data_IF_179224438528
#
_entry.id   IF_179224438528
#
_cell.length_a   1.000
_cell.length_b   1.000
_cell.length_c   1.000
_cell.angle_alpha   90.00
_cell.angle_beta   90.00
_cell.angle_gamma   90.00
#
_symmetry.space_group_name_H-M   'P 1'
#
loop_
_entity.id
_entity.type
_entity.pdbx_description
1 polymer ?
#
# COMPACT_ATOMS: atom_id res chain seq x y z
N UNK A 1 11.21 -13.93 -15.19
CA UNK A 1 9.97 -13.68 -14.71
C UNK A 1 9.01 -14.83 -14.96
N UNK A 2 8.35 -14.88 -13.93
CA UNK A 2 7.35 -16.39 -14.06
C UNK A 2 5.96 -16.18 -13.87
N UNK A 3 5.27 -16.82 -15.22
CA UNK A 3 3.59 -16.12 -14.92
C UNK A 3 3.19 -17.55 -14.07
N UNK A 4 2.24 -16.99 -12.78
CA UNK A 4 2.17 -17.78 -11.34
C UNK A 4 0.59 -18.50 -11.91
N UNK A 5 -0.10 -17.43 -12.95
CA UNK A 5 -1.52 -18.16 -12.77
C UNK A 5 -1.73 -16.85 -13.61
N UNK A 6 -2.95 -16.65 -14.68
CA UNK A 6 -3.59 -16.46 -15.41
C UNK A 6 -5.06 -16.17 -15.21
N UNK A 7 -5.72 -16.68 -13.78
CA UNK A 7 -7.14 -16.40 -13.07
C UNK A 7 -7.06 -16.52 -12.08
N UNK A 8 -7.05 -15.42 -11.05
CA UNK A 8 -6.07 -14.12 -11.29
C UNK A 8 -5.08 -13.93 -12.15
N UNK A 9 -4.66 -12.95 -12.84
CA UNK A 9 -3.14 -12.98 -13.81
C UNK A 9 -2.75 -12.50 -12.47
N UNK A 10 -1.05 -13.52 -12.69
CA UNK A 10 -0.33 -13.26 -11.25
C UNK A 10 1.35 -13.46 -11.85
N UNK A 11 1.86 -12.44 -12.19
CA UNK A 11 3.26 -12.60 -12.67
C UNK A 11 4.27 -12.46 -11.06
N UNK A 12 5.37 -13.20 -10.95
CA UNK A 12 6.90 -12.87 -10.35
C UNK A 12 7.70 -12.58 -10.94
N UNK A 13 8.18 -11.47 -10.80
CA UNK A 13 9.47 -10.90 -11.22
C UNK A 13 10.71 -11.10 -10.27
N UNK A 14 11.45 -11.82 -10.17
CA UNK A 14 12.49 -12.24 -9.45
C UNK A 14 14.18 -11.04 -9.97
N UNK A 15 14.29 -11.02 -8.86
CA UNK A 15 15.61 -10.17 -8.73
C UNK A 15 15.02 -8.99 -9.90
N UNK A 16 13.96 -8.41 -9.46
CA UNK A 16 13.45 -7.19 -10.22
C UNK A 16 14.18 -6.14 -9.41
N UNK A 17 14.63 -5.79 -8.61
CA UNK A 17 15.20 -4.65 -8.11
C UNK A 17 16.51 -5.04 -7.55
N UNK A 18 17.74 -4.48 -7.69
CA UNK A 18 19.01 -5.05 -6.64
C UNK A 18 19.09 -5.09 -5.28
N UNK A 19 19.69 -5.87 -4.58
CA UNK A 19 20.13 -5.46 -3.11
C UNK A 19 20.73 -4.36 -2.53
N UNK A 20 21.65 -3.89 -3.67
CA UNK A 20 22.03 -2.10 -3.28
C UNK A 20 20.62 -1.11 -3.03
N UNK A 21 19.66 -1.23 -4.19
CA UNK A 21 18.55 -0.40 -4.13
C UNK A 21 17.68 -0.71 -3.12
N UNK A 22 17.32 -2.22 -2.50
CA UNK A 22 16.64 -2.65 -1.22
C UNK A 22 16.94 -1.49 -0.22
N UNK A 23 18.47 -2.20 -0.16
CA UNK A 23 18.93 -1.48 1.45
C UNK A 23 19.45 -0.20 1.13
N UNK A 24 19.35 0.39 0.20
CA UNK A 24 18.89 1.88 0.43
C UNK A 24 17.60 2.80 0.60
N UNK A 25 16.46 1.90 0.10
CA UNK A 25 15.24 1.92 0.59
C UNK A 25 14.78 1.47 2.03
N UNK A 26 15.34 0.27 1.87
CA UNK A 26 15.15 0.46 4.08
C UNK A 26 15.98 1.18 4.42
N UNK A 27 16.94 2.02 4.51
CA UNK A 27 17.86 2.64 4.87
C UNK A 27 16.77 4.11 5.33
N UNK A 28 15.75 4.43 4.30
CA UNK A 28 14.51 5.47 4.38
C UNK A 28 13.63 4.88 5.57
N UNK A 29 13.52 3.81 5.29
CA UNK A 29 12.39 3.30 5.85
C UNK A 29 12.69 3.04 7.49
N UNK A 30 13.95 2.86 7.71
CA UNK A 30 14.05 2.78 9.67
C UNK A 30 14.25 4.21 9.93
N UNK A 31 14.92 5.40 9.18
CA UNK A 31 14.63 6.50 9.49
C UNK A 31 13.52 7.22 10.18
N UNK A 32 12.37 6.61 9.11
CA UNK A 32 10.80 7.03 9.19
C UNK A 32 9.99 6.12 10.28
N UNK A 33 9.64 6.65 10.84
CA UNK A 33 8.34 6.34 12.17
C UNK A 33 7.22 5.39 11.64
N UNK A 34 7.35 3.83 11.90
CA UNK A 34 6.41 2.94 11.65
C UNK A 34 5.28 3.21 12.36
N UNK A 35 4.27 2.71 12.00
CA UNK A 35 2.80 3.13 12.92
C UNK A 35 2.39 2.06 12.90
N UNK A 36 1.45 1.34 13.54
CA UNK A 36 0.10 0.39 13.82
C UNK A 36 -1.22 0.56 12.33
N UNK A 37 -0.91 0.07 11.47
CA UNK A 37 -1.76 0.35 10.38
C UNK A 37 -3.19 -0.13 10.54
N UNK A 38 -4.02 0.70 10.39
CA UNK A 38 -6.03 -0.16 11.14
C UNK A 38 -6.56 -0.13 10.41
N UNK A 39 -7.13 -1.56 9.74
CA UNK A 39 -8.42 -1.16 8.69
C UNK A 39 -9.50 -0.84 9.42
N UNK A 40 -10.67 0.18 8.97
CA UNK A 40 -11.23 0.73 9.35
C UNK A 40 -12.75 -0.45 9.42
N UNK A 41 -13.86 -0.49 10.21
CA UNK A 41 -14.98 -1.51 9.96
C UNK A 41 -15.97 -1.46 8.88
N UNK A 42 -16.29 -1.99 7.99
CA UNK A 42 -17.00 -1.63 7.29
C UNK A 42 -18.61 -1.41 7.62
N UNK A 43 -18.65 -2.38 8.57
CA UNK A 43 -20.23 -2.08 9.61
C UNK A 43 -20.04 -0.77 10.33
N UNK A 44 -19.38 -0.11 10.53
CA UNK A 44 -19.07 1.13 11.35
C UNK A 44 -20.03 2.17 11.01
N UNK A 45 -20.13 2.03 9.45
CA UNK A 45 -21.01 3.07 8.56
C UNK A 45 -20.76 4.32 8.65
N UNK A 46 -20.63 4.67 7.20
CA UNK A 46 -20.59 6.16 6.78
C UNK A 46 -19.16 6.62 7.73
N UNK A 47 -17.92 6.51 6.73
CA UNK A 47 -16.53 7.29 6.83
C UNK A 47 -16.89 8.32 5.34
N UNK A 48 -17.94 9.29 5.60
CA UNK A 48 -18.13 10.48 4.63
C UNK A 48 -17.13 11.70 5.66
N UNK A 49 -15.96 11.45 5.04
CA UNK A 49 -14.55 12.03 5.50
C UNK A 49 -14.83 13.88 4.86
N UNK A 50 -15.61 14.20 4.78
CA UNK A 50 -16.19 15.56 4.08
C UNK A 50 -17.29 15.95 5.10
N UNK A 51 -17.88 15.15 5.69
CA UNK A 51 -19.02 15.51 7.04
C UNK A 51 -18.63 16.08 8.02
N UNK A 52 -17.43 14.99 8.57
CA UNK A 52 -17.06 15.99 9.89
C UNK A 52 -15.23 15.66 10.34
N UNK A 53 -14.61 17.21 9.92
CA UNK A 53 -13.68 17.16 9.88
C UNK A 53 -13.21 17.60 10.95
N UNK A 54 -13.70 17.41 12.26
CA UNK A 54 -12.90 17.84 13.95
C UNK A 54 -14.25 17.12 14.81
N UNK A 55 -14.31 15.49 14.56
CA UNK A 55 -14.82 14.97 16.03
C UNK A 55 -13.58 14.58 16.47
N UNK A 56 -12.95 15.15 17.85
CA UNK A 56 -11.76 14.70 18.48
C UNK A 56 -11.94 12.87 18.51
N UNK A 57 -10.92 12.37 18.32
CA UNK A 57 -10.79 10.77 18.54
C UNK A 57 -10.96 9.85 19.38
N UNK A 58 -11.31 10.29 20.89
CA UNK A 58 -12.11 9.79 21.50
C UNK A 58 -13.08 9.47 21.96
N UNK A 59 -13.88 9.39 21.28
CA UNK A 59 -15.31 9.42 21.63
C UNK A 59 -16.11 8.48 20.32
N UNK A 60 -15.60 8.21 19.25
CA UNK A 60 -16.47 7.32 18.34
C UNK A 60 -15.69 5.91 18.71
N UNK A 61 -16.11 4.88 19.63
CA UNK A 61 -15.90 3.85 19.47
C UNK A 61 -15.62 2.74 18.50
N UNK A 62 -14.53 3.13 17.39
CA UNK A 62 -14.25 3.08 15.85
C UNK A 62 -13.61 1.21 16.31
N UNK A 63 -14.37 0.33 15.73
CA UNK A 63 -13.77 -0.70 15.88
C UNK A 63 -13.02 -0.98 14.84
N UNK A 64 -12.04 -1.63 14.73
CA UNK A 64 -10.94 -1.81 13.66
C UNK A 64 -11.31 -3.36 13.37
N UNK A 65 -10.96 -3.41 12.28
CA UNK A 65 -11.06 -4.84 11.08
C UNK A 65 -10.03 -5.44 11.68
N UNK A 66 -9.94 -6.44 12.50
CA UNK A 66 -8.82 -7.45 12.33
C UNK A 66 -8.33 -7.90 11.41
N UNK A 67 -8.50 -7.68 10.24
CA UNK A 67 -7.77 -8.41 9.17
C UNK A 67 -6.30 -8.07 9.18
N UNK A 68 -5.67 -6.61 9.35
CA UNK A 68 -4.52 -6.28 9.36
C UNK A 68 -3.58 -6.58 10.49
N UNK A 69 -2.93 -6.81 10.52
CA UNK A 69 -1.73 -6.41 11.94
C UNK A 69 -0.34 -6.24 11.38
N UNK A 70 -0.07 -4.68 10.93
CA UNK A 70 1.12 -4.78 10.31
C UNK A 70 1.25 -2.96 10.68
N UNK A 71 2.73 -2.98 11.16
CA UNK A 71 3.27 -1.73 11.22
C UNK A 71 3.27 -1.10 9.49
N UNK A 72 3.80 0.19 9.24
CA UNK A 72 3.55 1.00 8.08
C UNK A 72 3.85 2.22 7.89
N UNK A 73 4.17 2.94 7.09
CA UNK A 73 4.20 4.00 6.73
C UNK A 73 4.29 4.31 5.41
N UNK A 74 4.41 5.98 4.68
CA UNK A 74 4.09 5.87 3.09
C UNK A 74 5.23 6.97 3.08
N UNK A 75 5.63 6.76 1.52
CA UNK A 75 6.62 7.93 1.65
C UNK A 75 6.13 8.50 -0.14
N UNK A 76 6.44 9.59 -0.33
CA UNK A 76 6.16 10.15 -1.65
C UNK A 76 7.04 9.38 -2.73
N UNK A 77 6.80 9.50 -4.10
CA UNK A 77 7.79 9.03 -5.01
C UNK A 77 9.01 9.57 -5.16
N UNK A 78 8.97 10.45 -4.74
CA UNK A 78 10.57 11.59 -4.79
C UNK A 78 10.52 12.40 -3.44
N UNK A 79 10.06 11.80 -2.47
CA UNK A 79 10.28 11.87 -0.73
C UNK A 79 12.14 11.97 -0.25
N UNK A 80 12.91 11.25 -0.68
CA UNK A 80 14.28 10.75 -0.17
C UNK A 80 14.31 9.85 -1.43
N UNK A 81 16.22 9.92 -1.18
CA UNK A 81 16.81 9.42 -2.22
C UNK A 81 16.61 7.97 -3.01
N UNK A 82 16.39 6.95 -1.69
CA UNK A 82 16.24 5.77 -1.92
C UNK A 82 14.90 5.39 -2.94
N UNK A 83 13.92 6.10 -2.01
CA UNK A 83 12.65 6.43 -2.85
C UNK A 83 12.26 6.87 -4.30
N UNK A 84 13.27 7.70 -4.75
CA UNK A 84 13.63 8.52 -5.99
C UNK A 84 13.95 6.80 -6.69
N UNK A 85 15.14 6.66 -6.61
CA UNK A 85 15.68 5.55 -7.16
C UNK A 85 14.81 4.34 -7.71
N UNK A 86 14.25 4.12 -6.51
CA UNK A 86 13.00 3.50 -7.02
C UNK A 86 12.02 3.48 -7.80
N UNK A 87 11.38 4.60 -7.14
CA UNK A 87 10.24 4.81 -8.42
C UNK A 87 10.84 4.99 -9.73
N UNK A 88 11.97 5.78 -10.07
CA UNK A 88 12.53 5.91 -11.45
C UNK A 88 13.14 4.52 -12.08
N UNK A 89 13.43 3.66 -11.28
CA UNK A 89 13.73 2.27 -11.75
C UNK A 89 12.60 1.66 -12.08
N UNK A 90 11.32 1.68 -10.99
CA UNK A 90 10.69 0.72 -11.34
C UNK A 90 9.72 1.28 -12.75
N UNK A 91 9.32 2.24 -12.79
CA UNK A 91 8.80 2.99 -14.33
C UNK A 91 9.73 3.15 -15.20
N UNK A 92 10.89 2.84 -15.11
CA UNK A 92 11.72 2.69 -16.09
C UNK A 92 11.54 1.15 -17.09
N UNK A 93 11.32 0.03 -16.03
CA UNK A 93 11.21 -1.29 -15.88
C UNK A 93 9.47 -1.44 -16.29
N UNK A 94 9.05 -1.18 -15.86
CA UNK A 94 7.78 -1.47 -16.29
C UNK A 94 6.60 -0.08 -16.87
N UNK A 95 7.08 0.32 -18.70
CA UNK A 95 6.80 1.47 -18.58
C UNK A 95 5.48 1.45 -19.07
N UNK A 96 4.80 0.44 -19.15
CA UNK A 96 3.08 0.12 -19.71
C UNK A 96 2.33 0.21 -18.37
N UNK A 97 2.67 0.33 -17.23
CA UNK A 97 2.27 0.77 -16.30
C UNK A 97 2.16 2.17 -15.31
N UNK A 98 1.37 3.33 -15.91
CA UNK A 98 1.31 4.33 -15.28
C UNK A 98 1.46 4.39 -13.78
N UNK A 99 2.72 5.07 -13.43
CA UNK A 99 2.42 4.59 -11.74
C UNK A 99 2.46 6.40 -11.27
N UNK A 100 2.10 6.74 -12.46
CA UNK A 100 1.85 8.02 -11.55
C UNK A 100 0.06 8.61 -11.08
N UNK A 101 -0.54 7.31 -11.30
CA UNK A 101 -1.74 6.84 -10.94
C UNK A 101 -1.84 6.13 -9.80
N UNK A 102 -0.72 5.71 -9.30
CA UNK A 102 -0.70 4.71 -8.31
C UNK A 102 -1.23 5.60 -6.90
N UNK A 103 -1.88 5.11 -5.81
CA UNK A 103 -2.69 5.14 -4.99
C UNK A 103 -2.26 7.25 -4.57
N UNK A 104 -3.02 7.90 -4.07
CA UNK A 104 -3.45 9.22 -4.00
C UNK A 104 -4.32 9.52 -2.42
N UNK A 105 -3.41 9.19 -1.75
CA UNK A 105 -4.17 9.73 -0.58
C UNK A 105 -3.73 11.20 -0.07
N UNK A 106 -4.69 12.12 -0.76
CA UNK A 106 -5.16 13.11 -0.26
C UNK A 106 -3.85 14.85 -0.61
N UNK A 107 -4.47 15.64 -1.25
CA UNK A 107 -3.61 16.48 -2.06
C UNK A 107 -3.37 16.04 -3.55
N UNK A 108 -3.50 17.15 -4.58
CA UNK A 108 -3.39 16.92 -5.99
C UNK A 108 -1.79 16.68 -6.11
N UNK A 109 -1.60 15.30 -6.87
CA UNK A 109 -0.30 14.60 -6.94
C UNK A 109 0.43 14.68 -6.37
N UNK A 110 0.50 13.79 -5.23
CA UNK A 110 1.37 12.96 -4.28
C UNK A 110 0.72 11.58 -4.24
N UNK A 111 1.76 10.83 -5.28
CA UNK A 111 1.75 9.28 -5.48
C UNK A 111 2.93 8.74 -4.71
N UNK A 112 2.01 7.94 -4.19
CA UNK A 112 3.00 6.97 -2.26
C UNK A 112 3.52 5.89 -3.08
N UNK A 113 4.83 5.41 -2.29
CA UNK A 113 4.79 4.14 -1.58
C UNK A 113 4.28 3.68 -0.67
N UNK A 114 3.40 2.56 -0.45
CA UNK A 114 3.06 2.45 0.74
C UNK A 114 3.89 1.42 1.82
N UNK A 115 4.83 1.14 2.81
CA UNK A 115 5.40 0.39 3.23
C UNK A 115 4.56 -0.39 4.28
N UNK A 116 5.04 -1.75 4.65
CA UNK A 116 4.23 -2.70 5.52
C UNK A 116 5.44 -3.93 5.92
N UNK A 117 5.24 -3.04 7.25
CA UNK A 117 6.35 -4.23 8.19
C UNK A 117 5.31 -5.31 8.92
N UNK A 118 6.01 -6.54 8.80
CA UNK A 118 4.99 -7.40 9.74
C UNK A 118 5.68 -8.11 10.83
N UNK A 119 5.81 -7.84 11.86
CA UNK A 119 6.68 -8.63 12.92
C UNK A 119 5.98 -9.76 13.57
N UNK A 120 6.42 -10.53 14.55
CA UNK A 120 6.04 -11.96 14.30
C UNK A 120 3.95 -12.08 15.07
N UNK A 121 3.57 -12.78 14.55
CA UNK A 121 2.02 -12.71 14.59
C UNK A 121 1.20 -11.58 13.79
N UNK A 122 2.16 -10.94 13.11
CA UNK A 122 1.55 -9.91 11.80
C UNK A 122 1.04 -10.35 10.69
N UNK A 123 -0.49 -10.19 10.45
CA UNK A 123 -0.93 -10.76 9.38
C UNK A 123 -1.89 -9.75 8.04
N UNK A 124 -1.89 -9.90 7.34
CA UNK A 124 -3.56 -9.82 6.33
C UNK A 124 -4.02 -10.97 5.37
N UNK A 125 -5.65 -10.30 6.10
CA UNK A 125 -6.26 -11.58 6.38
C UNK A 125 -6.28 -11.31 4.18
N UNK A 126 -7.05 -12.77 4.10
CA UNK A 126 -7.31 -12.42 2.21
C UNK A 126 -8.16 -11.10 2.01
N UNK A 127 -8.50 -10.56 0.82
CA UNK A 127 -9.05 -9.54 0.92
C UNK A 127 -9.04 -9.01 -0.74
N UNK A 128 -9.45 -8.40 -1.44
CA UNK A 128 -9.40 -7.74 -2.63
C UNK A 128 -8.89 -6.19 -2.57
N UNK A 129 -7.73 -6.04 -3.45
CA UNK A 129 -7.38 -4.83 -3.13
C UNK A 129 -8.14 -3.43 -4.13
N UNK A 130 -9.41 -3.93 -4.89
CA UNK A 130 -9.92 -3.20 -4.97
C UNK A 130 -11.14 -2.49 -4.01
N UNK A 131 -11.96 -1.37 -4.64
CA UNK A 131 -12.45 -0.70 -3.64
C UNK A 131 -14.14 -1.29 -3.77
N UNK A 132 -14.77 -1.34 -3.02
CA UNK A 132 -16.26 -1.78 -2.91
C UNK A 132 -17.18 -0.32 -2.48
N UNK A 133 -17.79 0.27 -3.44
CA UNK A 133 -18.69 1.26 -3.38
C UNK A 133 -20.43 0.61 -3.66
N UNK A 134 -20.95 0.96 -2.43
CA UNK A 134 -22.89 0.44 -2.54
C UNK A 134 -23.08 1.05 -3.51
N UNK A 135 -23.01 2.20 -4.21
CA UNK A 135 -23.40 2.82 -6.04
C UNK A 135 -22.74 3.81 -6.58
N UNK A 136 -23.23 4.10 -7.70
CA UNK A 136 -22.07 5.21 -8.18
C UNK A 136 -22.69 6.46 -7.36
N UNK A 137 -23.42 6.73 -6.61
CA UNK A 137 -23.55 8.00 -5.88
C UNK A 137 -22.63 8.31 -4.95
N UNK A 138 -22.06 6.81 -4.31
CA UNK A 138 -20.98 6.94 -3.45
C UNK A 138 -19.76 6.98 -4.30
N UNK A 139 -19.37 7.21 -5.49
CA UNK A 139 -18.29 6.97 -6.21
C UNK A 139 -17.35 8.63 -5.34
N UNK A 140 -16.06 8.30 -4.63
CA UNK A 140 -15.55 9.58 -4.19
C UNK A 140 -14.62 10.22 -5.84
N UNK A 141 -13.81 11.22 -5.66
CA UNK A 141 -13.01 11.61 -6.81
C UNK A 141 -12.76 10.75 -7.59
N UNK A 142 -11.37 10.19 -6.71
CA UNK A 142 -10.93 9.39 -7.35
C UNK A 142 -11.26 7.67 -8.47
N UNK A 143 -12.27 7.46 -7.65
CA UNK A 143 -13.10 6.67 -8.72
C UNK A 143 -13.88 7.14 -9.56
N UNK A 144 -13.94 8.43 -9.69
CA UNK A 144 -14.91 9.14 -10.44
C UNK A 144 -13.86 9.55 -11.71
N UNK A 145 -12.18 9.80 -11.26
CA UNK A 145 -11.32 10.29 -12.41
C UNK A 145 -10.45 8.93 -12.43
N UNK A 146 -10.40 8.24 -12.29
CA UNK A 146 -9.16 7.19 -12.42
C UNK A 146 -9.87 5.43 -12.34
N UNK A 147 -10.78 5.61 -11.93
CA UNK A 147 -11.61 4.05 -11.85
C UNK A 147 -11.07 3.64 -10.80
N UNK A 148 -11.32 2.07 -10.60
CA UNK A 148 -10.97 1.37 -9.49
C UNK A 148 -9.98 0.50 -9.57
N UNK A 149 -9.10 0.24 -8.50
CA UNK A 149 -7.52 -0.41 -8.97
C UNK A 149 -7.53 -1.55 -9.73
N UNK A 150 -6.83 -2.05 -10.54
CA UNK A 150 -6.94 -2.91 -11.52
C UNK A 150 -6.05 -3.72 -11.32
N UNK A 151 -5.30 -3.40 -10.79
CA UNK A 151 -3.73 -4.34 -10.36
C UNK A 151 -3.11 -3.62 -8.91
N UNK A 152 -2.67 -5.02 -8.71
CA UNK A 152 -1.43 -4.67 -6.98
C UNK A 152 -0.17 -4.84 -7.94
N UNK A 153 1.16 -3.97 -7.72
CA UNK A 153 2.36 -4.15 -7.38
C UNK A 153 2.88 -4.36 -6.40
N UNK A 154 3.56 -5.78 -5.77
CA UNK A 154 4.04 -5.63 -5.00
C UNK A 154 5.73 -6.30 -4.69
N UNK A 155 6.89 -5.25 -3.80
CA UNK A 155 7.65 -4.93 -3.74
C UNK A 155 8.37 -6.09 -2.44
N UNK A 156 8.87 -6.95 -2.72
CA UNK A 156 9.36 -7.65 -1.16
C UNK A 156 10.69 -7.52 -0.57
N UNK A 157 10.73 -6.16 0.32
CA UNK A 157 12.25 -5.68 0.28
C UNK A 157 12.63 -6.50 1.73
N UNK A 158 12.30 -7.58 2.51
CA UNK A 158 13.19 -8.51 3.43
C UNK A 158 12.00 -9.58 3.16
N UNK A 159 12.50 -10.80 3.41
CA UNK A 159 12.02 -12.01 3.59
C UNK A 159 11.59 -12.08 4.86
N UNK A 160 10.85 -12.92 5.16
CA UNK A 160 10.92 -13.83 6.55
C UNK A 160 11.50 -14.78 6.76
N UNK A 161 11.88 -15.10 7.79
CA UNK A 161 12.63 -16.18 8.49
C UNK A 161 11.96 -17.20 8.60
N UNK A 162 11.01 -17.72 8.65
CA UNK A 162 9.62 -18.22 8.69
C UNK A 162 8.70 -18.34 8.67
N UNK A 163 8.11 -18.68 7.51
CA UNK A 163 6.60 -18.05 7.21
C UNK A 163 6.43 -16.63 7.08
N UNK A 164 5.38 -16.02 6.25
CA UNK A 164 5.15 -14.54 5.77
C UNK A 164 5.42 -13.70 7.35
N UNK A 165 5.84 -14.23 8.27
CA UNK A 165 5.31 -13.26 10.04
C UNK A 165 6.76 -13.08 10.76
N UNK A 166 7.40 -13.58 10.23
CA UNK A 166 9.37 -13.41 10.93
C UNK A 166 9.75 -12.22 10.13
N UNK A 167 9.60 -11.46 10.44
CA UNK A 167 10.38 -9.72 10.07
C UNK A 167 10.24 -9.52 8.40
N UNK A 168 8.97 -9.14 7.77
CA UNK A 168 9.09 -9.23 6.61
C UNK A 168 8.38 -7.27 5.75
N UNK A 169 9.78 -6.83 4.99
CA UNK A 169 8.95 -5.49 4.74
C UNK A 169 8.26 -5.64 3.27
N UNK A 170 7.19 -5.36 2.94
CA UNK A 170 6.26 -5.08 1.72
C UNK A 170 6.11 -3.63 1.48
N UNK A 171 6.67 -2.95 0.33
CA UNK A 171 6.42 -1.70 -0.53
C UNK A 171 5.14 -2.44 -1.70
N UNK A 172 4.17 -1.31 -1.64
CA UNK A 172 2.58 -1.44 -2.34
C UNK A 172 2.58 -0.15 -3.09
N UNK A 173 2.83 -0.86 -4.74
CA UNK A 173 2.10 0.10 -5.61
C UNK A 173 1.06 -0.02 -5.84
N UNK A 174 -0.66 0.35 -5.50
CA UNK A 174 -1.50 0.55 -5.93
C UNK A 174 -1.92 1.33 -6.37
#
# INVERSE_FOLDING_TARGET
>A
MEVLSWHPFLIVLRDFVSQVQINRFLDDIFVKRLEEQKVVDENDGIFDFYKYPKINHLASGRRYHISRKANGTEFKHRETLGTSQMYEYTTDMLPYINFEVSELWQVPKICIFYVLSYRSGGHYAPHYDYLEYHSKDHWDWWMTSYGNRFATFLLVLQTADEGGGRHGFLAFYI
#
